data_IF_766578705466
#
_entry.id   IF_766578705466
#
_cell.length_a   1.000
_cell.length_b   1.000
_cell.length_c   1.000
_cell.angle_alpha   90.00
_cell.angle_beta   90.00
_cell.angle_gamma   90.00
#
_symmetry.space_group_name_H-M   'P 1'
#
loop_
_entity.id
_entity.type
_entity.pdbx_description
1 polymer ?
#
# COMPACT_ATOMS: atom_id res chain seq x y z
N UNK A 1 4.65 -2.71 -0.80
CA UNK A 1 6.14 -2.97 -0.51
C UNK A 1 6.73 -1.98 -1.54
N UNK A 2 7.92 -0.98 -0.49
CA UNK A 2 8.81 -0.11 -1.18
C UNK A 2 9.85 -0.70 -2.04
N UNK A 3 10.60 0.34 -2.89
CA UNK A 3 11.37 0.28 -3.69
C UNK A 3 13.09 -0.20 -2.80
N UNK A 4 12.94 1.22 -1.76
CA UNK A 4 14.23 1.56 -1.92
C UNK A 4 14.25 1.04 0.03
N UNK A 5 12.83 0.94 0.60
CA UNK A 5 13.07 1.33 2.51
C UNK A 5 11.44 -0.29 2.38
N UNK A 6 11.86 -1.28 1.89
CA UNK A 6 11.31 -2.53 1.72
C UNK A 6 10.16 -2.60 2.12
N UNK A 7 9.28 -3.09 3.07
CA UNK A 7 8.37 -3.38 3.99
C UNK A 7 8.18 -2.37 4.87
N UNK A 8 7.18 -1.46 5.27
CA UNK A 8 6.74 -0.47 6.02
C UNK A 8 5.65 -0.23 6.42
N UNK A 9 5.54 0.24 7.96
CA UNK A 9 4.82 0.39 8.46
C UNK A 9 3.90 1.89 8.25
N UNK A 10 3.17 2.23 7.55
CA UNK A 10 2.45 3.82 7.21
C UNK A 10 0.88 3.77 7.89
N UNK A 11 0.44 4.56 8.50
CA UNK A 11 -0.77 5.21 8.68
C UNK A 11 -1.19 6.55 7.82
N UNK A 12 -2.39 6.37 7.41
CA UNK A 12 -2.98 7.70 6.63
C UNK A 12 -4.13 8.22 7.56
N UNK A 13 -3.99 9.53 8.02
CA UNK A 13 -4.69 10.36 8.43
C UNK A 13 -5.88 10.87 7.58
N UNK A 14 -6.90 11.13 8.29
CA UNK A 14 -8.36 11.37 7.38
C UNK A 14 -8.47 10.31 6.13
N UNK A 15 -7.97 9.18 5.45
CA UNK A 15 -8.40 8.30 4.77
C UNK A 15 -10.16 8.09 4.63
N UNK A 16 -10.36 8.18 5.38
CA UNK A 16 -12.14 7.57 5.08
C UNK A 16 -13.57 8.54 4.24
N UNK A 17 -12.77 9.81 4.21
CA UNK A 17 -13.37 11.01 4.19
C UNK A 17 -12.66 11.79 2.75
N UNK A 18 -11.49 11.18 2.40
CA UNK A 18 -10.95 12.08 1.15
C UNK A 18 -10.45 10.83 0.10
N UNK A 19 -10.75 11.37 -0.95
CA UNK A 19 -9.98 10.71 -1.88
C UNK A 19 -8.96 9.33 -1.88
N UNK A 20 -7.93 9.78 -0.80
CA UNK A 20 -7.22 8.85 -0.23
C UNK A 20 -7.44 7.57 -0.56
N UNK A 21 -8.64 7.38 0.14
CA UNK A 21 -9.28 5.93 0.78
C UNK A 21 -9.10 5.31 -0.77
N UNK A 22 -9.51 5.96 -2.02
CA UNK A 22 -9.84 5.17 -3.01
C UNK A 22 -8.06 4.46 -3.68
N UNK A 23 -7.27 5.85 -3.44
CA UNK A 23 -5.99 5.51 -4.11
C UNK A 23 -5.48 5.03 -3.37
N UNK A 24 -5.01 4.91 -1.95
CA UNK A 24 -4.30 3.91 -0.94
C UNK A 24 -5.32 2.78 -0.97
N UNK A 25 -5.34 1.96 -1.34
CA UNK A 25 -6.15 0.83 -1.91
C UNK A 25 -5.18 -0.52 -2.59
N UNK A 26 -5.62 -1.78 -2.11
CA UNK A 26 -4.55 -3.16 -2.62
C UNK A 26 -4.51 -2.79 -3.83
N UNK A 27 -2.90 -3.56 -4.48
CA UNK A 27 -2.14 -3.64 -6.06
C UNK A 27 -2.43 -2.92 -6.59
N UNK A 28 -2.61 -1.41 -6.31
CA UNK A 28 -1.94 -0.25 -7.18
C UNK A 28 -0.97 -0.17 -6.77
N UNK A 29 -0.28 0.39 -7.81
CA UNK A 29 1.36 0.97 -8.53
C UNK A 29 1.61 1.93 -8.49
N UNK A 30 2.52 2.80 -7.78
CA UNK A 30 2.92 4.02 -7.80
C UNK A 30 3.84 5.17 -6.89
N UNK A 31 3.96 6.28 -6.92
CA UNK A 31 5.37 6.63 -6.25
C UNK A 31 4.12 7.20 -4.88
N UNK A 32 4.86 6.73 -3.81
CA UNK A 32 4.24 7.03 -2.26
C UNK A 32 4.83 8.25 -1.62
N UNK A 33 4.30 9.15 -1.29
CA UNK A 33 5.24 10.34 -0.56
C UNK A 33 4.76 9.72 1.12
N UNK A 34 5.62 10.16 1.76
CA UNK A 34 5.86 9.19 3.25
C UNK A 34 6.63 10.28 3.99
N UNK A 35 5.75 10.53 4.94
CA UNK A 35 6.07 11.50 6.12
C UNK A 35 6.83 10.76 7.10
N UNK A 36 7.83 10.23 7.94
CA UNK A 36 8.25 9.98 9.17
C UNK A 36 8.66 11.00 9.85
N UNK A 37 7.85 11.07 11.34
CA UNK A 37 8.04 11.91 12.19
C UNK A 37 9.10 10.93 13.70
N UNK A 38 10.58 11.86 12.99
CA UNK A 38 11.37 10.80 13.90
C UNK A 38 11.38 10.48 15.79
N UNK A 39 10.90 11.25 16.37
CA UNK A 39 10.86 11.69 17.54
C UNK A 39 9.43 10.32 18.02
N UNK A 40 8.18 10.05 16.96
CA UNK A 40 6.96 9.00 17.41
C UNK A 40 7.72 7.86 16.69
N UNK A 41 8.82 7.70 15.94
CA UNK A 41 8.90 6.45 15.04
C UNK A 41 7.81 6.43 14.07
N UNK A 42 7.10 6.91 13.72
CA UNK A 42 5.62 6.96 13.20
C UNK A 42 5.61 7.45 11.83
N UNK A 43 5.12 6.55 10.45
CA UNK A 43 4.93 6.97 9.70
C UNK A 43 3.87 7.75 8.64
N UNK A 44 3.39 8.15 8.39
CA UNK A 44 2.38 8.88 7.48
C UNK A 44 2.52 8.82 6.20
N UNK A 45 1.18 8.77 5.50
CA UNK A 45 0.98 8.63 4.28
C UNK A 45 0.98 10.07 4.15
N UNK A 46 1.70 10.76 3.00
CA UNK A 46 0.78 12.04 2.58
C UNK A 46 0.18 11.92 1.44
N UNK A 47 0.72 11.78 0.34
CA UNK A 47 0.47 11.61 -1.03
C UNK A 47 0.30 10.26 -1.63
N UNK A 48 -0.67 9.96 -2.33
CA UNK A 48 -0.11 8.67 -3.69
C UNK A 48 -0.45 9.00 -5.05
N UNK A 49 0.71 9.10 -5.79
CA UNK A 49 0.79 9.22 -7.32
C UNK A 49 0.87 8.16 -7.95
N UNK A 50 -0.34 7.37 -8.39
CA UNK A 50 -0.88 6.07 -8.74
C UNK A 50 -0.21 6.44 -10.38
N UNK A 51 0.79 5.36 -10.88
CA UNK A 51 0.71 5.36 -12.05
C UNK A 51 0.17 3.90 -12.73
N UNK A 52 -0.39 3.16 -12.02
CA UNK A 52 -0.80 1.93 -12.79
C UNK A 52 -2.30 1.75 -11.55
N UNK A 53 -3.49 1.38 -11.67
CA UNK A 53 -4.09 1.32 -11.45
C UNK A 53 -4.36 -0.04 -11.86
N UNK A 54 -5.36 -1.07 -11.30
CA UNK A 54 -5.47 -2.76 -11.36
C UNK A 54 -7.04 -2.98 -10.56
N UNK A 55 -8.05 -2.08 -11.73
CA UNK A 55 -9.30 -2.41 -10.47
C UNK A 55 -9.80 -4.49 -10.85
N UNK A 56 -9.21 -4.69 -11.98
CA UNK A 56 -9.66 -5.92 -12.38
C UNK A 56 -9.12 -7.06 -11.89
N UNK A 57 -8.23 -7.11 -10.88
CA UNK A 57 -7.44 -7.62 -9.86
C UNK A 57 -9.09 -8.20 -8.70
N UNK A 58 -9.38 -7.13 -8.34
CA UNK A 58 -10.87 -6.93 -7.35
C UNK A 58 -12.20 -8.33 -8.34
N UNK A 59 -12.47 -7.90 -9.53
CA UNK A 59 -13.11 -8.09 -10.32
C UNK A 59 -13.47 -9.22 -10.23
N UNK A 60 -12.49 -10.06 -10.81
CA UNK A 60 -12.37 -11.58 -10.67
C UNK A 60 -12.02 -12.43 -9.26
N UNK A 61 -12.58 -13.62 -8.86
CA UNK A 61 -12.17 -14.25 -7.47
C UNK A 61 -10.75 -15.10 -7.44
N UNK A 62 -10.65 -15.51 -8.59
CA UNK A 62 -9.42 -16.57 -8.84
C UNK A 62 -8.25 -15.08 -8.60
N UNK A 63 -8.22 -13.91 -9.85
CA UNK A 63 -7.19 -13.24 -9.86
C UNK A 63 -6.77 -12.44 -8.28
N UNK A 64 -7.79 -11.99 -7.29
CA UNK A 64 -8.28 -11.82 -6.01
C UNK A 64 -7.63 -12.88 -4.94
N UNK A 65 -7.80 -13.90 -4.82
CA UNK A 65 -6.99 -15.42 -4.19
C UNK A 65 -5.63 -15.40 -4.33
N UNK A 66 -5.20 -15.13 -5.79
CA UNK A 66 -3.90 -14.85 -6.26
C UNK A 66 -2.79 -13.80 -6.05
N UNK A 67 -3.75 -12.88 -5.67
CA UNK A 67 -3.06 -11.46 -5.22
C UNK A 67 -2.97 -11.65 -3.91
N UNK A 68 -3.63 -11.99 -3.21
CA UNK A 68 -3.95 -12.27 -1.95
C UNK A 68 -2.72 -12.89 -1.11
N UNK A 69 -2.46 -14.51 -1.90
CA UNK A 69 -1.39 -15.55 -1.77
C UNK A 69 -0.57 -14.37 -1.71
N UNK A 70 -0.14 -14.28 -2.82
CA UNK A 70 0.92 -13.26 -2.98
C UNK A 70 1.45 -11.89 -2.05
N UNK A 71 0.06 -11.76 -1.91
CA UNK A 71 0.43 -10.62 -0.32
C UNK A 71 1.19 -11.21 0.42
N UNK A 72 0.30 -11.94 1.17
CA UNK A 72 0.96 -12.83 2.16
C UNK A 72 2.08 -13.50 2.14
N UNK A 73 2.68 -13.99 1.04
CA UNK A 73 3.85 -14.54 1.27
C UNK A 73 4.68 -13.51 1.11
N UNK A 74 4.94 -12.34 0.36
CA UNK A 74 5.77 -11.08 0.80
C UNK A 74 5.81 -10.92 1.68
N UNK A 75 4.11 -10.71 3.13
CA UNK A 75 4.71 -10.00 4.27
C UNK A 75 5.83 -11.28 5.04
N UNK A 76 5.02 -12.64 4.76
CA UNK A 76 5.81 -12.96 5.83
C UNK A 76 7.69 -13.73 5.00
N UNK A 77 7.90 -13.72 4.17
CA UNK A 77 9.24 -13.83 3.43
C UNK A 77 9.73 -12.59 3.17
N UNK A 78 9.39 -11.67 3.06
CA UNK A 78 10.65 -10.15 3.01
C UNK A 78 10.49 -9.88 4.51
N UNK A 79 10.02 -10.55 5.67
CA UNK A 79 9.69 -10.12 7.11
C UNK A 79 10.51 -11.43 7.91
N UNK A 80 11.53 -11.46 7.53
CA UNK A 80 12.40 -12.47 8.24
C UNK A 80 13.76 -12.00 8.39
#
# INVERSE_FOLDING_TARGET
LTRSRGLIWATLYGGPKSKMRALVSPFHCGQIYLYTDEVKQATKISDFAIHSYRPEIRENLFKTCAANLCSELVIKTHGG
#
